data_IF_655341354103
#
_entry.id   IF_655341354103
#
_cell.length_a   1.000
_cell.length_b   1.000
_cell.length_c   1.000
_cell.angle_alpha   90.00
_cell.angle_beta   90.00
_cell.angle_gamma   90.00
#
_symmetry.space_group_name_H-M   'P 1'
#
loop_
_entity.id
_entity.type
_entity.pdbx_description
1 polymer ?
#
# COMPACT_ATOMS: atom_id res chain seq x y z
N UNK A 1 19.03 7.70 2.54
CA UNK A 1 17.53 7.74 3.39
C UNK A 1 16.84 6.39 3.33
N UNK A 2 16.00 6.49 2.07
CA UNK A 2 15.02 5.92 2.07
C UNK A 2 15.45 4.30 2.02
N UNK A 3 16.26 3.83 1.33
CA UNK A 3 16.99 2.48 1.36
C UNK A 3 17.47 2.00 2.74
N UNK A 4 18.04 2.48 3.55
CA UNK A 4 18.42 2.50 4.67
C UNK A 4 16.87 2.14 5.68
N UNK A 5 15.71 3.20 5.60
CA UNK A 5 15.02 2.87 6.43
C UNK A 5 14.24 1.41 6.11
N UNK A 6 13.92 1.29 4.53
CA UNK A 6 13.90 -0.09 3.96
C UNK A 6 14.51 -1.23 4.61
N UNK A 7 15.78 -1.49 5.05
CA UNK A 7 16.64 -2.05 5.73
C UNK A 7 16.53 -2.25 7.27
N UNK A 8 15.96 -0.86 7.82
CA UNK A 8 15.51 -1.11 9.59
C UNK A 8 14.49 -1.72 9.44
N UNK A 9 13.56 -1.66 8.76
CA UNK A 9 12.21 -1.90 8.58
C UNK A 9 12.31 -3.34 8.12
N UNK A 10 13.13 -3.83 7.53
CA UNK A 10 13.08 -5.69 6.99
C UNK A 10 13.36 -6.16 8.38
N UNK A 11 15.02 -5.40 8.45
CA UNK A 11 15.63 -5.87 10.11
C UNK A 11 14.58 -6.24 11.58
N UNK A 12 14.13 -5.11 11.35
CA UNK A 12 12.83 -5.63 12.39
C UNK A 12 11.53 -6.26 12.44
N UNK A 13 11.41 -6.59 11.32
CA UNK A 13 10.35 -7.61 10.59
C UNK A 13 10.84 -8.70 10.67
N UNK A 14 12.34 -9.21 10.38
CA UNK A 14 12.93 -9.89 10.69
C UNK A 14 12.33 -10.67 12.10
N UNK A 15 13.45 -9.64 13.12
CA UNK A 15 13.43 -9.78 14.47
C UNK A 15 12.17 -10.44 14.74
N UNK A 16 11.04 -9.68 14.71
CA UNK A 16 10.21 -10.15 14.78
C UNK A 16 9.02 -11.61 14.46
N UNK A 17 9.33 -11.64 13.44
CA UNK A 17 9.24 -13.08 12.82
C UNK A 17 10.04 -14.21 13.55
N UNK A 18 11.57 -14.06 14.09
CA UNK A 18 12.37 -14.82 14.95
C UNK A 18 11.93 -15.23 15.93
N UNK A 19 10.97 -14.07 16.67
CA UNK A 19 10.33 -14.36 17.97
C UNK A 19 9.02 -14.90 17.89
N UNK A 20 8.06 -14.45 17.22
CA UNK A 20 6.82 -15.66 16.57
C UNK A 20 7.15 -16.81 16.41
N UNK A 21 8.63 -17.02 15.80
CA UNK A 21 8.75 -18.48 15.12
C UNK A 21 9.35 -19.29 16.30
N UNK A 22 9.43 -19.12 17.83
CA UNK A 22 9.84 -19.54 18.83
C UNK A 22 8.24 -19.98 19.67
N UNK A 23 7.29 -19.51 19.33
CA UNK A 23 6.14 -19.97 20.42
C UNK A 23 5.23 -20.86 19.78
N UNK A 24 5.35 -22.27 20.75
CA UNK A 24 4.94 -23.07 20.45
C UNK A 24 3.19 -23.27 19.98
N UNK A 25 2.83 -24.04 19.28
CA UNK A 25 1.21 -24.16 19.40
C UNK A 25 0.56 -22.75 19.14
N UNK A 26 1.13 -21.63 18.56
CA UNK A 26 0.17 -20.25 17.65
C UNK A 26 -0.81 -21.34 16.99
N UNK A 27 -1.84 -20.59 16.48
CA UNK A 27 -3.27 -21.44 16.29
C UNK A 27 -2.68 -20.51 14.55
N UNK A 28 -2.63 -19.13 14.39
CA UNK A 28 -2.40 -18.08 13.86
C UNK A 28 -1.35 -17.42 13.80
N UNK A 29 -0.97 -16.19 12.73
CA UNK A 29 0.26 -15.39 12.49
C UNK A 29 -0.15 -14.49 11.98
N UNK A 30 -0.78 -13.32 12.41
CA UNK A 30 -1.21 -12.29 10.97
C UNK A 30 0.13 -11.20 10.81
N UNK A 31 0.04 -11.31 9.17
CA UNK A 31 1.70 -10.59 9.04
C UNK A 31 0.61 -9.59 8.09
N UNK A 32 1.12 -8.06 8.35
CA UNK A 32 0.80 -7.02 7.60
C UNK A 32 2.23 -6.85 6.45
N UNK A 33 1.34 -6.73 5.35
CA UNK A 33 2.59 -7.03 4.26
C UNK A 33 1.94 -5.78 2.96
N UNK A 34 2.45 -5.76 1.91
CA UNK A 34 2.40 -4.87 0.83
C UNK A 34 2.97 -6.12 -0.07
N UNK A 35 1.68 -5.98 -1.64
CA UNK A 35 2.46 -6.90 -2.45
C UNK A 35 3.75 -5.92 -2.98
N UNK A 36 4.74 -7.17 -3.48
CA UNK A 36 6.17 -7.00 -4.21
C UNK A 36 5.72 -6.25 -5.50
N UNK A 37 5.90 -4.99 -5.50
CA UNK A 37 6.21 -4.02 -6.77
C UNK A 37 7.44 -4.49 -7.75
N UNK A 38 8.19 -4.58 -7.04
CA UNK A 38 9.34 -5.54 -8.11
C UNK A 38 8.74 -6.87 -9.00
N UNK A 39 8.42 -7.96 -8.40
CA UNK A 39 8.05 -9.06 -8.29
C UNK A 39 6.72 -9.19 -9.86
N UNK A 40 5.91 -7.83 -8.98
CA UNK A 40 5.12 -8.07 -10.27
C UNK A 40 4.43 -7.31 -11.21
N UNK A 41 5.60 -6.42 -11.06
CA UNK A 41 5.67 -5.59 -12.59
C UNK A 41 7.38 -6.28 -13.15
N UNK A 42 7.65 -6.98 -12.96
CA UNK A 42 9.10 -7.88 -13.38
C UNK A 42 10.08 -6.95 -13.53
N UNK A 43 10.19 -6.34 -12.46
CA UNK A 43 11.33 -5.17 -12.08
C UNK A 43 11.29 -3.67 -12.48
N UNK A 44 10.20 -3.52 -13.46
CA UNK A 44 9.60 -2.39 -13.83
C UNK A 44 9.70 -1.25 -13.24
N UNK A 45 8.76 -1.21 -12.07
CA UNK A 45 9.12 -0.53 -10.86
C UNK A 45 9.90 -1.31 -9.36
N UNK A 46 10.86 -0.40 -9.23
CA UNK A 46 11.98 -0.82 -8.54
C UNK A 46 12.00 -0.10 -7.20
N UNK A 47 12.60 -0.48 -6.14
CA UNK A 47 12.58 0.93 -5.14
C UNK A 47 11.41 1.45 -4.56
N UNK A 48 10.13 0.87 -4.64
CA UNK A 48 9.01 1.10 -3.69
C UNK A 48 9.28 1.07 -2.44
N UNK A 49 10.22 1.21 -1.76
CA UNK A 49 10.72 0.44 -0.22
C UNK A 49 9.74 0.00 0.68
N UNK A 50 8.70 1.30 0.87
CA UNK A 50 8.07 0.63 1.46
C UNK A 50 6.78 -0.57 1.08
N UNK A 51 7.28 -0.59 0.41
CA UNK A 51 6.41 -2.10 -0.48
C UNK A 51 6.88 -3.46 -0.03
N UNK A 52 8.75 -2.81 -0.71
CA UNK A 52 9.75 -4.05 -0.98
C UNK A 52 9.95 -4.37 0.38
N UNK A 53 9.83 -3.82 1.38
CA UNK A 53 10.27 -4.02 3.18
C UNK A 53 9.77 -5.09 3.68
N UNK A 54 8.19 -4.80 3.49
CA UNK A 54 7.17 -5.77 3.93
C UNK A 54 6.84 -7.39 2.82
N UNK A 55 7.53 -7.04 1.97
CA UNK A 55 7.25 -8.06 1.21
C UNK A 55 8.39 -9.18 1.40
N UNK A 56 9.68 -8.06 1.58
CA UNK A 56 10.97 -9.02 1.62
C UNK A 56 10.34 -9.90 3.44
N UNK A 57 10.15 -9.64 4.16
CA UNK A 57 10.01 -10.01 5.38
C UNK A 57 8.96 -11.51 5.16
N UNK A 58 8.00 -11.40 4.31
CA UNK A 58 6.80 -12.39 3.73
C UNK A 58 8.15 -13.63 3.22
N UNK A 59 9.11 -13.51 2.67
CA UNK A 59 9.65 -13.82 2.05
C UNK A 59 10.78 -14.97 2.85
N UNK A 60 11.37 -13.81 3.68
CA UNK A 60 12.28 -14.26 4.76
C UNK A 60 11.38 -15.17 5.78
N UNK A 61 10.01 -14.87 6.26
CA UNK A 61 9.36 -16.50 6.73
C UNK A 61 9.03 -17.48 6.21
N UNK A 62 8.62 -17.24 5.12
CA UNK A 62 8.76 -18.17 4.07
C UNK A 62 9.88 -19.38 4.05
N UNK A 63 10.74 -18.71 4.05
CA UNK A 63 12.18 -19.74 3.80
C UNK A 63 12.94 -19.76 4.96
N UNK A 64 12.95 -18.86 6.37
CA UNK A 64 13.46 -19.43 7.23
C UNK A 64 12.90 -20.17 8.28
N UNK A 65 11.24 -20.19 8.52
CA UNK A 65 10.30 -20.08 9.75
C UNK A 65 9.21 -21.01 8.60
N UNK A 66 9.35 -22.17 7.97
CA UNK A 66 8.16 -22.58 7.07
C UNK A 66 6.94 -22.71 8.06
N UNK A 67 7.77 -23.33 9.63
CA UNK A 67 6.22 -24.02 10.22
C UNK A 67 5.45 -22.40 10.83
N UNK A 68 6.42 -21.24 11.01
CA UNK A 68 5.32 -20.27 11.04
C UNK A 68 4.49 -19.47 9.98
N UNK A 69 5.43 -19.88 8.62
CA UNK A 69 4.57 -19.81 7.31
C UNK A 69 3.72 -20.56 7.22
N UNK A 70 3.72 -22.00 7.62
CA UNK A 70 2.14 -22.82 7.60
C UNK A 70 0.92 -21.97 8.32
N UNK A 71 1.21 -21.41 9.39
CA UNK A 71 -0.11 -20.38 10.14
C UNK A 71 0.34 -19.28 9.81
N UNK A 72 0.98 -18.79 9.05
CA UNK A 72 0.77 -17.09 8.79
C UNK A 72 -0.77 -17.20 7.68
N UNK A 73 -1.28 -16.10 7.84
CA UNK A 73 -1.98 -14.97 6.98
C UNK A 73 -1.45 -13.69 6.85
N UNK A 74 -1.89 -13.35 5.39
CA UNK A 74 -1.30 -11.76 5.09
C UNK A 74 -2.01 -10.90 4.71
N UNK A 75 -2.75 -9.57 5.88
CA UNK A 75 -3.57 -8.88 5.83
C UNK A 75 -2.20 -7.60 5.12
N UNK A 76 -3.00 -7.27 4.04
CA UNK A 76 -2.66 -6.16 2.99
C UNK A 76 -3.81 -4.38 2.96
N UNK A 77 -3.19 -3.67 3.90
CA UNK A 77 -4.04 -2.38 3.68
C UNK A 77 -3.79 -1.87 2.39
N UNK A 78 -5.19 -1.16 1.93
CA UNK A 78 -5.62 -0.37 1.25
C UNK A 78 -4.96 0.93 1.59
N UNK A 79 -5.13 1.77 0.55
CA UNK A 79 -4.26 2.96 0.84
C UNK A 79 -5.54 3.96 2.02
N UNK A 80 -4.59 4.31 2.90
CA UNK A 80 -5.41 4.97 3.87
C UNK A 80 -6.62 6.09 3.66
N UNK A 81 -7.35 6.56 3.71
CA UNK A 81 -8.19 7.51 3.75
C UNK A 81 -7.50 8.81 4.01
N UNK A 82 -6.86 8.67 5.08
CA UNK A 82 -6.37 10.02 6.18
C UNK A 82 -4.85 9.92 5.53
N UNK A 83 -4.08 9.58 4.57
CA UNK A 83 -2.98 9.55 4.34
C UNK A 83 -2.56 10.73 3.74
N UNK A 84 -3.82 12.00 2.99
CA UNK A 84 -3.82 13.11 2.45
C UNK A 84 -3.65 14.54 3.89
N UNK A 85 -3.86 13.41 5.06
CA UNK A 85 -3.27 14.34 6.17
C UNK A 85 -1.51 14.65 6.03
N UNK A 86 -1.08 13.80 5.34
CA UNK A 86 0.40 13.84 5.65
C UNK A 86 0.96 14.68 4.49
N UNK A 87 0.54 15.42 3.56
CA UNK A 87 1.25 16.69 3.05
C UNK A 87 1.18 15.43 1.64
N UNK A 88 1.65 17.00 1.01
CA UNK A 88 1.34 16.56 -1.19
C UNK A 88 2.41 15.39 -0.96
N UNK A 89 3.71 15.19 -0.61
CA UNK A 89 4.19 13.76 -0.91
C UNK A 89 3.75 12.81 -0.44
N UNK A 90 3.00 12.22 0.65
CA UNK A 90 2.06 11.41 0.62
C UNK A 90 0.72 11.14 -0.64
N UNK A 91 -0.07 12.07 -0.80
CA UNK A 91 -1.21 12.16 -1.27
C UNK A 91 -0.96 13.90 -1.76
N UNK A 92 -0.78 13.65 -3.36
CA UNK A 92 -0.25 14.84 -3.94
C UNK A 92 -1.39 15.79 -4.18
N UNK A 93 -2.35 16.88 -3.11
CA UNK A 93 -2.92 17.68 -3.33
C UNK A 93 -2.33 18.98 -2.99
N UNK A 94 -2.56 20.01 -4.15
CA UNK A 94 -2.16 21.18 -3.85
C UNK A 94 -3.14 22.12 -4.08
N UNK A 95 -3.37 23.62 -3.82
CA UNK A 95 -4.02 24.60 -3.61
C UNK A 95 -3.59 25.51 -4.98
N UNK A 96 -4.53 25.79 -5.64
CA UNK A 96 -4.34 26.86 -6.82
C UNK A 96 -4.75 28.17 -6.52
N UNK A 97 -4.59 28.74 -7.19
CA UNK A 97 -4.48 30.56 -6.60
C UNK A 97 -6.40 31.13 -6.69
N UNK A 98 -7.42 30.70 -7.40
CA UNK A 98 -8.46 30.36 -7.63
C UNK A 98 -9.39 29.49 -6.71
N UNK A 99 -8.81 29.16 -5.66
CA UNK A 99 -9.78 28.47 -4.63
C UNK A 99 -9.91 26.70 -4.99
N UNK A 100 -9.33 26.47 -6.58
CA UNK A 100 -9.01 25.06 -6.76
C UNK A 100 -8.17 24.14 -6.56
N UNK A 101 -8.49 22.91 -5.71
CA UNK A 101 -7.65 21.93 -5.18
C UNK A 101 -6.87 21.53 -6.60
N UNK A 102 -5.70 20.79 -6.51
CA UNK A 102 -5.25 19.91 -8.01
C UNK A 102 -5.21 18.47 -6.88
N UNK A 103 -5.71 17.49 -7.76
CA UNK A 103 -5.11 15.84 -7.05
C UNK A 103 -4.10 16.27 -8.07
N UNK A 104 -2.66 16.00 -8.22
CA UNK A 104 -1.99 15.61 -9.60
C UNK A 104 -1.29 14.04 -9.03
N UNK A 105 -1.60 13.31 -9.64
CA UNK A 105 -1.45 11.81 -10.25
C UNK A 105 -0.51 11.53 -11.34
N UNK A 106 0.43 10.91 -11.16
CA UNK A 106 1.26 9.93 -12.53
C UNK A 106 0.94 9.16 -12.79
N UNK A 107 0.64 9.14 -14.51
CA UNK A 107 -0.26 8.06 -15.26
C UNK A 107 -1.95 8.87 -15.51
N UNK A 108 -2.25 7.54 -16.04
CA UNK A 108 -3.65 7.86 -16.57
C UNK A 108 -4.93 7.75 -15.61
N UNK A 109 -4.43 7.73 -14.06
CA UNK A 109 -5.94 7.48 -13.28
C UNK A 109 -6.76 6.37 -12.90
N UNK A 110 -7.29 5.85 -14.34
CA UNK A 110 -7.96 5.14 -14.84
C UNK A 110 -8.31 3.88 -13.96
N UNK A 111 -7.08 3.46 -13.08
CA UNK A 111 -7.49 2.14 -12.03
C UNK A 111 -7.83 2.44 -10.76
N UNK A 112 -9.05 1.88 -10.21
CA UNK A 112 -9.76 1.79 -9.07
C UNK A 112 -8.00 1.44 -8.37
N UNK A 113 -8.02 2.51 -6.84
CA UNK A 113 -7.39 2.28 -5.91
C UNK A 113 -8.31 1.51 -4.57
N UNK A 114 -7.53 0.89 -4.22
CA UNK A 114 -8.27 0.05 -2.78
C UNK A 114 -8.06 1.15 -1.43
N UNK A 115 -9.21 1.59 -1.11
CA UNK A 115 -9.42 2.63 -0.15
C UNK A 115 -9.58 2.25 0.81
N UNK A 116 -8.93 2.16 2.56
CA UNK A 116 -9.16 1.62 3.90
C UNK A 116 -9.21 3.05 5.14
N UNK A 117 -10.28 3.03 5.57
CA UNK A 117 -10.20 3.68 6.79
C UNK A 117 -9.15 2.56 8.05
N UNK A 118 -8.47 3.41 8.62
CA UNK A 118 -7.33 2.52 9.26
C UNK A 118 -7.97 1.93 10.85
N UNK A 119 -9.73 2.93 11.31
CA UNK A 119 -10.41 2.15 12.53
C UNK A 119 -10.58 0.74 11.81
N UNK A 120 -10.82 0.24 10.55
CA UNK A 120 -11.62 -0.99 10.51
C UNK A 120 -10.91 -2.02 10.64
N UNK A 121 -9.19 -1.65 10.96
CA UNK A 121 -8.37 -2.60 10.18
C UNK A 121 -8.61 -4.05 11.25
N UNK A 122 -9.40 -3.60 12.91
CA UNK A 122 -9.77 -4.91 13.49
C UNK A 122 -10.76 -5.46 12.91
N UNK A 123 -11.73 -5.01 12.10
CA UNK A 123 -12.66 -5.95 11.52
C UNK A 123 -12.44 -6.89 10.21
N UNK A 124 -11.05 -6.62 9.82
CA UNK A 124 -10.13 -6.95 8.93
C UNK A 124 -9.42 -8.00 9.50
N UNK A 125 -9.16 -8.10 10.15
CA UNK A 125 -8.59 -8.96 11.23
C UNK A 125 -8.94 -10.16 11.54
N UNK A 126 -10.26 -9.81 12.30
CA UNK A 126 -11.70 -10.70 12.89
C UNK A 126 -12.22 -11.56 11.84
N UNK A 127 -12.07 -11.13 10.30
CA UNK A 127 -12.52 -11.75 9.07
C UNK A 127 -11.39 -12.83 8.92
N UNK A 128 -9.93 -12.23 8.68
CA UNK A 128 -8.72 -12.96 8.44
C UNK A 128 -8.74 -14.17 9.38
N UNK A 129 -9.32 -13.84 10.44
CA UNK A 129 -9.12 -15.17 11.55
C UNK A 129 -10.00 -16.30 11.45
N UNK A 130 -11.04 -15.70 10.63
CA UNK A 130 -11.80 -17.09 10.09
C UNK A 130 -11.75 -17.55 9.10
N UNK A 131 -10.87 -17.16 8.24
CA UNK A 131 -10.56 -18.03 6.90
C UNK A 131 -9.46 -18.77 7.00
N UNK A 132 -9.16 -19.66 6.13
CA UNK A 132 -8.10 -20.64 5.52
C UNK A 132 -6.66 -19.72 6.05
N UNK A 133 -6.06 -20.57 7.11
CA UNK A 133 -4.28 -20.04 6.72
C UNK A 133 -3.65 -20.24 5.81
N UNK A 134 -2.82 -19.47 5.50
CA UNK A 134 -2.40 -18.97 4.20
C UNK A 134 -3.22 -18.04 3.07
N UNK A 135 -3.99 -17.26 3.80
CA UNK A 135 -4.95 -16.65 3.11
C UNK A 135 -4.00 -15.31 3.21
N UNK A 136 -4.14 -14.59 2.14
CA UNK A 136 -3.56 -12.88 1.49
C UNK A 136 -5.41 -12.60 1.37
N UNK A 137 -5.58 -11.26 2.22
CA UNK A 137 -6.73 -10.57 2.38
C UNK A 137 -6.15 -9.30 1.68
N UNK A 138 -6.52 -8.42 0.77
CA UNK A 138 -7.02 -6.71 0.48
C UNK A 138 -7.50 -6.31 1.45
N UNK A 139 -7.47 -5.55 2.41
CA UNK A 139 -8.37 -4.60 3.01
C UNK A 139 -8.37 -3.52 2.53
N UNK A 140 -9.55 -3.44 2.09
CA UNK A 140 -10.33 -2.32 2.14
C UNK A 140 -12.14 -1.89 1.94
N UNK A 141 -12.31 -0.37 2.18
CA UNK A 141 -14.10 -0.14 2.27
C UNK A 141 -14.81 0.07 0.58
N UNK A 142 -13.69 0.69 -0.16
CA UNK A 142 -14.44 0.93 -1.05
C UNK A 142 -13.07 1.12 -1.94
N UNK A 143 -13.48 0.73 -3.86
CA UNK A 143 -12.44 1.15 -5.01
C UNK A 143 -12.68 2.23 -5.86
N UNK A 144 -12.19 3.32 -5.66
CA UNK A 144 -12.39 4.41 -6.27
C UNK A 144 -10.74 4.65 -7.28
N UNK A 145 -11.33 5.24 -8.41
CA UNK A 145 -10.80 5.49 -9.52
C UNK A 145 -10.61 7.32 -9.02
N UNK A 146 -9.40 7.69 -9.48
CA UNK A 146 -8.45 9.14 -9.01
C UNK A 146 -9.77 9.83 -9.53
N UNK A 147 -10.72 10.25 -10.23
CA UNK A 147 -11.47 11.21 -10.93
C UNK A 147 -12.87 10.78 -9.70
N UNK A 148 -13.03 9.41 -9.21
CA UNK A 148 -14.01 9.56 -8.63
C UNK A 148 -13.99 9.63 -6.91
N UNK A 149 -12.11 9.58 -6.42
CA UNK A 149 -11.96 10.41 -5.45
C UNK A 149 -12.07 11.63 -5.28
N UNK A 150 -11.72 12.26 -6.14
CA UNK A 150 -11.54 13.86 -6.49
C UNK A 150 -13.46 14.29 -6.31
N UNK A 151 -13.72 13.26 -6.84
CA UNK A 151 -15.19 14.03 -7.25
C UNK A 151 -15.63 14.22 -5.63
N UNK A 152 -15.64 12.67 -5.09
CA UNK A 152 -16.19 12.63 -3.49
C UNK A 152 -15.73 13.27 -2.93
N UNK A 153 -14.26 13.82 -2.81
CA UNK A 153 -13.75 14.91 -1.98
C UNK A 153 -14.44 16.05 -2.15
N UNK A 154 -14.75 16.77 -3.38
CA UNK A 154 -15.09 17.80 -3.44
C UNK A 154 -16.74 18.11 -3.13
N UNK A 155 -17.53 16.89 -2.63
CA UNK A 155 -18.81 16.98 -2.93
C UNK A 155 -18.87 16.71 -0.63
N UNK A 156 -18.02 16.09 -0.05
CA UNK A 156 -18.03 16.16 1.21
C UNK A 156 -17.18 17.16 1.86
N UNK A 157 -16.34 18.12 1.24
CA UNK A 157 -15.80 19.43 1.58
C UNK A 157 -15.98 20.69 0.93
N UNK A 158 -17.08 20.32 0.14
CA UNK A 158 -17.67 21.79 -0.57
C UNK A 158 -16.60 22.66 -1.36
N UNK A 159 -14.80 22.03 -1.62
CA UNK A 159 -13.87 22.78 -1.94
C UNK A 159 -14.05 22.23 -3.38
N UNK A 160 -13.88 23.21 -4.57
CA UNK A 160 -13.45 22.66 -5.64
C UNK A 160 -12.23 22.04 -6.11
N UNK A 161 -12.37 20.92 -6.53
CA UNK A 161 -11.24 20.26 -7.21
C UNK A 161 -10.88 19.55 -8.55
N UNK A 162 -10.11 19.26 -8.99
CA UNK A 162 -9.55 18.78 -10.29
C UNK A 162 -8.85 17.80 -10.03
N UNK A 163 -8.48 16.61 -10.85
CA UNK A 163 -7.41 15.51 -11.19
C UNK A 163 -7.01 16.38 -12.37
N UNK A 164 -4.94 16.19 -11.92
CA UNK A 164 -4.31 16.95 -13.27
C UNK A 164 -2.99 15.48 -13.63
N UNK A 165 -3.31 15.04 -14.48
CA UNK A 165 -2.42 13.88 -14.93
C UNK A 165 -0.80 14.67 -14.62
N UNK A 166 0.14 13.75 -14.25
CA UNK A 166 1.73 14.01 -14.18
C UNK A 166 2.36 12.99 -14.97
N UNK A 167 3.74 13.50 -15.07
CA UNK A 167 4.73 12.63 -14.88
C UNK A 167 5.20 12.02 -13.74
N UNK A 168 5.77 11.11 -13.78
CA UNK A 168 6.37 10.46 -12.73
C UNK A 168 7.73 11.65 -12.30
N UNK A 169 8.55 12.20 -13.32
CA UNK A 169 9.79 12.47 -12.73
C UNK A 169 8.92 13.81 -12.40
N UNK A 170 7.68 14.96 -12.55
CA UNK A 170 7.06 15.81 -11.63
C UNK A 170 7.08 15.59 -10.65
N UNK A 171 6.83 15.01 -9.97
CA UNK A 171 6.47 13.87 -8.48
C UNK A 171 7.85 14.42 -7.97
N UNK A 172 9.39 13.38 -8.59
CA UNK A 172 9.97 13.57 -8.12
C UNK A 172 11.10 14.46 -7.31
N UNK A 173 10.59 16.05 -7.81
CA UNK A 173 11.04 17.43 -7.37
C UNK A 173 10.16 17.92 -6.14
N UNK A 174 9.31 17.59 -6.05
CA UNK A 174 8.28 17.99 -4.43
C UNK A 174 9.34 17.48 -2.90
N UNK A 175 10.17 17.06 -2.88
CA UNK A 175 11.40 16.74 -1.63
C UNK A 175 12.41 17.29 -1.83
N UNK A 176 12.55 18.04 -2.59
CA UNK A 176 14.22 18.46 -3.08
C UNK A 176 15.17 17.26 -3.00
N UNK A 177 14.58 16.39 -3.92
CA UNK A 177 15.42 14.97 -4.29
C UNK A 177 15.65 14.28 -2.97
N UNK A 178 15.25 14.51 -1.86
CA UNK A 178 14.98 13.57 -0.56
C UNK A 178 15.18 12.38 -0.62
N UNK A 179 14.23 11.83 -1.85
CA UNK A 179 13.97 10.35 -2.14
C UNK A 179 12.82 9.90 -1.91
N UNK A 180 12.24 10.29 -1.03
CA UNK A 180 10.94 9.79 -0.74
C UNK A 180 9.67 10.13 -1.44
N UNK A 181 9.87 11.51 -2.38
CA UNK A 181 8.91 11.62 -3.38
C UNK A 181 9.51 10.93 -4.76
N UNK A 182 10.26 10.52 -5.01
CA UNK A 182 10.64 9.60 -5.58
C UNK A 182 10.16 8.36 -5.89
N UNK A 183 10.00 7.84 -4.43
CA UNK A 183 9.91 6.40 -4.11
C UNK A 183 7.86 6.45 -4.06
N UNK A 184 7.23 7.50 -3.81
CA UNK A 184 5.55 7.65 -3.93
C UNK A 184 5.43 7.78 -4.82
N UNK A 185 5.87 8.61 -6.31
CA UNK A 185 5.70 8.62 -7.82
C UNK A 185 5.88 7.36 -8.39
N UNK A 186 6.52 6.32 -8.05
CA UNK A 186 7.12 4.64 -8.72
C UNK A 186 5.72 3.90 -7.97
N UNK A 187 5.32 4.64 -6.80
CA UNK A 187 4.39 3.74 -6.00
C UNK A 187 2.85 3.81 -6.81
N UNK A 188 2.60 5.05 -7.11
CA UNK A 188 1.26 5.67 -8.07
C UNK A 188 1.57 5.14 -9.13
N UNK A 189 2.57 5.43 -9.76
CA UNK A 189 2.92 4.84 -11.42
C UNK A 189 2.43 3.15 -10.96
N UNK A 190 2.95 2.49 -10.39
CA UNK A 190 2.48 1.19 -10.44
C UNK A 190 1.62 0.53 -9.96
N UNK A 191 0.97 1.12 -9.25
CA UNK A 191 -0.71 1.07 -8.79
C UNK A 191 -1.85 1.91 -10.24
N UNK A 192 -1.09 2.50 -10.76
CA UNK A 192 -1.91 2.68 -12.30
C UNK A 192 -1.95 1.62 -13.03
N UNK A 193 -0.84 0.89 -13.20
CA UNK A 193 -0.45 -0.02 -14.51
C UNK A 193 -0.94 -1.62 -13.90
N UNK A 194 -0.30 -1.73 -12.49
CA UNK A 194 -0.87 -3.14 -11.61
C UNK A 194 -1.86 -3.24 -10.76
N UNK A 195 -2.23 -2.25 -10.37
CA UNK A 195 -3.10 -1.75 -9.53
C UNK A 195 -2.28 -1.82 -7.92
N UNK A 196 -3.05 -2.34 -7.26
CA UNK A 196 -2.59 -1.97 -5.61
C UNK A 196 -1.85 -3.40 -5.21
N UNK A 197 -2.27 -4.28 -5.50
CA UNK A 197 -2.13 -5.39 -4.84
C UNK A 197 -1.05 -6.30 -6.32
N UNK A 198 -0.94 -5.63 -7.63
CA UNK A 198 0.15 -5.94 -8.28
C UNK A 198 -0.58 -7.51 -9.69
N UNK A 199 -1.69 -7.43 -9.30
CA UNK A 199 -3.02 -8.57 -9.96
C UNK A 199 -2.23 -10.03 -9.51
N UNK A 200 -1.70 -10.16 -8.40
CA UNK A 200 -1.55 -11.45 -7.65
C UNK A 200 -2.91 -12.01 -7.64
N UNK A 201 -3.26 -13.09 -8.19
CA UNK A 201 -4.48 -13.81 -8.26
C UNK A 201 -4.63 -14.77 -7.08
N UNK A 202 -3.81 -14.92 -6.24
CA UNK A 202 -3.65 -15.11 -5.11
C UNK A 202 -3.97 -14.27 -3.94
N UNK A 203 -4.46 -13.10 -4.32
CA UNK A 203 -5.22 -12.02 -3.37
C UNK A 203 -6.28 -12.09 -3.45
N UNK A 204 -7.29 -12.54 -2.00
CA UNK A 204 -8.64 -12.01 -1.92
C UNK A 204 -8.88 -10.45 -1.93
N UNK A 205 -9.81 -10.19 -2.19
CA UNK A 205 -11.25 -8.97 -1.93
C UNK A 205 -12.41 -9.49 -0.60
N UNK A 206 -12.47 -8.19 -0.06
CA UNK A 206 -13.72 -8.03 0.85
C UNK A 206 -14.62 -8.89 -0.05
N UNK A 207 -14.89 -8.26 -0.95
CA UNK A 207 -16.48 -9.31 -1.74
C UNK A 207 -16.50 -10.83 -1.76
N UNK A 208 -15.26 -11.24 -1.53
CA UNK A 208 -14.40 -12.70 -2.00
C UNK A 208 -14.80 -13.58 -0.42
N UNK A 209 -14.82 -12.82 0.82
CA UNK A 209 -14.86 -13.06 2.09
C UNK A 209 -16.21 -13.20 2.89
#
# INVERSE_FOLDING_TARGET
MQAQASKDQSMLGKSIADAAATIQGSELFIWSSLADASKWSQGQYRKAWHFESKARVVDYIKEAHPHLAKQMSILQMGLFVENWKWGPISVPWFKEADVTNILRIPGNGHQAVSFVNPSDTGKFIDALAQLPKGTVLLAYGDRLTWDQDVSMWTECTNVKARLQKTSIHQHFTLDGDAGYAEEMAKTYAYMVDYGYHGRDPGVLMPADV
#
